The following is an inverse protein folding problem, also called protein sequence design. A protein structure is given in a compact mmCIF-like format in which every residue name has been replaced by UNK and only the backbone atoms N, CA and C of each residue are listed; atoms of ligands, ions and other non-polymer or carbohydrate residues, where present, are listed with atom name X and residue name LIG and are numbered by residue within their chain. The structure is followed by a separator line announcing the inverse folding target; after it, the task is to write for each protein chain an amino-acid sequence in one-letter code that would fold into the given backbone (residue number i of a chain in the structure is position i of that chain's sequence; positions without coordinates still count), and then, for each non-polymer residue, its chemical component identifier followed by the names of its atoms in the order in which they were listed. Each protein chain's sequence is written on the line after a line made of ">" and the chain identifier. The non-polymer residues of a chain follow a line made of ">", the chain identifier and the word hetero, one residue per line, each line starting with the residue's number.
data_IF_589700609797
#
_entry.id   IF_589700609797
#
_cell.length_a   1.000
_cell.length_b   1.000
_cell.length_c   1.000
_cell.angle_alpha   90.00
_cell.angle_beta   90.00
_cell.angle_gamma   90.00
#
_symmetry.space_group_name_H-M   'P 1'
#
loop_
_entity.id
_entity.type
_entity.pdbx_description
1 polymer ?
#
# COMPACT_ATOMS: atom_id res chain seq x y z
N UNK A 1 -14.10 -12.71 -15.56
CA UNK A 1 -15.53 -12.30 -16.80
C UNK A 1 -15.75 -12.95 -17.88
N UNK A 2 -17.00 -13.52 -18.40
CA UNK A 2 -16.73 -15.00 -19.43
C UNK A 2 -17.92 -13.97 -20.77
N UNK A 3 -17.18 -14.10 -21.76
CA UNK A 3 -17.50 -13.10 -23.18
C UNK A 3 -17.51 -14.24 -24.11
N UNK A 4 -18.55 -14.20 -24.88
CA UNK A 4 -19.55 -14.91 -25.93
C UNK A 4 -20.06 -16.42 -25.75
N UNK A 5 -20.89 -16.64 -26.76
CA UNK A 5 -21.54 -17.75 -25.96
C UNK A 5 -20.79 -19.42 -26.13
N UNK A 6 -19.25 -19.43 -26.60
CA UNK A 6 -18.85 -20.24 -26.25
C UNK A 6 -17.51 -20.27 -24.87
N UNK A 7 -18.21 -19.17 -24.51
CA UNK A 7 -17.31 -19.24 -22.79
C UNK A 7 -18.57 -19.35 -21.42
N UNK A 8 -18.84 -20.74 -21.24
CA UNK A 8 -20.09 -20.92 -20.33
C UNK A 8 -19.52 -21.22 -18.65
N UNK A 9 -19.89 -20.45 -17.89
CA UNK A 9 -19.39 -20.16 -16.69
C UNK A 9 -18.31 -21.94 -16.28
N UNK A 10 -19.18 -23.13 -16.34
CA UNK A 10 -18.44 -24.14 -16.04
C UNK A 10 -16.90 -24.30 -16.55
N UNK A 11 -16.54 -23.78 -17.57
CA UNK A 11 -15.22 -23.55 -18.42
C UNK A 11 -14.62 -22.49 -17.51
N UNK A 12 -14.88 -21.53 -17.10
CA UNK A 12 -14.14 -21.11 -15.78
C UNK A 12 -13.92 -21.84 -14.45
N UNK A 13 -14.72 -22.50 -14.35
CA UNK A 13 -14.87 -23.08 -12.64
C UNK A 13 -13.80 -24.41 -12.34
N UNK A 14 -13.54 -24.84 -14.08
CA UNK A 14 -13.05 -25.94 -13.68
C UNK A 14 -11.54 -26.40 -14.98
N UNK A 15 -11.60 -25.15 -16.26
CA UNK A 15 -10.41 -25.74 -16.81
C UNK A 15 -10.12 -24.29 -17.37
N UNK A 16 -10.49 -22.95 -17.35
CA UNK A 16 -9.78 -21.77 -18.19
C UNK A 16 -8.81 -21.44 -17.35
N UNK A 17 -8.24 -21.42 -16.24
CA UNK A 17 -7.33 -20.67 -15.03
C UNK A 17 -7.53 -19.86 -14.46
N UNK A 18 -8.96 -18.93 -14.16
CA UNK A 18 -8.71 -18.23 -13.47
C UNK A 18 -9.88 -19.21 -12.24
N UNK A 19 -9.64 -18.19 -10.83
CA UNK A 19 -10.26 -18.48 -9.70
C UNK A 19 -11.38 -18.19 -9.33
N UNK A 20 -12.16 -19.53 -9.00
CA UNK A 20 -13.84 -19.55 -8.93
C UNK A 20 -14.16 -19.30 -7.67
N UNK A 21 -13.40 -19.04 -6.91
CA UNK A 21 -13.50 -18.30 -5.60
C UNK A 21 -13.59 -17.04 -5.17
N UNK A 22 -14.71 -16.39 -5.62
CA UNK A 22 -15.13 -15.29 -6.11
C UNK A 22 -16.23 -14.21 -4.74
N UNK A 23 -15.90 -12.93 -4.73
CA UNK A 23 -16.81 -12.02 -4.20
C UNK A 23 -18.12 -12.15 -4.28
N UNK A 24 -18.74 -12.44 -3.40
CA UNK A 24 -20.30 -12.51 -3.68
C UNK A 24 -21.44 -11.42 -2.75
N UNK A 25 -22.51 -11.38 -2.51
CA UNK A 25 -22.86 -10.71 -2.13
C UNK A 25 -22.45 -9.11 -1.93
N UNK A 26 -22.56 -8.70 -3.13
CA UNK A 26 -22.11 -7.57 -3.37
C UNK A 26 -20.71 -6.42 -3.22
N UNK A 27 -19.77 -7.48 -2.66
CA UNK A 27 -18.90 -7.45 -2.08
C UNK A 27 -17.75 -7.35 -3.48
N UNK A 28 -17.93 -7.84 -4.20
CA UNK A 28 -17.16 -7.67 -5.98
C UNK A 28 -16.96 -5.68 -6.38
N UNK A 29 -17.87 -5.04 -5.31
CA UNK A 29 -17.24 -3.41 -5.40
C UNK A 29 -16.26 -3.25 -4.77
N UNK A 30 -15.05 -4.28 -4.02
CA UNK A 30 -14.37 -3.71 -3.47
C UNK A 30 -13.45 -4.82 -2.78
N UNK A 31 -13.62 -5.93 -3.44
CA UNK A 31 -12.87 -7.16 -3.12
C UNK A 31 -12.77 -7.92 -4.54
N UNK A 32 -11.73 -8.33 -4.55
CA UNK A 32 -10.95 -9.21 -5.77
C UNK A 32 -10.98 -11.00 -5.77
N UNK A 33 -11.23 -11.67 -6.79
CA UNK A 33 -11.35 -12.82 -7.10
C UNK A 33 -10.25 -13.31 -6.12
N UNK A 34 -9.90 -14.26 -5.42
CA UNK A 34 -8.64 -15.04 -4.50
C UNK A 34 -7.79 -15.67 -5.77
N UNK A 35 -6.80 -15.31 -5.41
CA UNK A 35 -5.56 -14.80 -6.04
C UNK A 35 -4.04 -15.33 -5.38
N UNK A 36 -2.86 -15.12 -6.04
CA UNK A 36 -1.90 -15.68 -5.56
C UNK A 36 -1.63 -14.55 -4.36
N UNK A 37 -1.51 -12.93 -4.63
CA UNK A 37 -1.56 -11.89 -3.90
C UNK A 37 -2.36 -12.17 -2.42
N UNK A 38 -3.40 -12.87 -2.52
CA UNK A 38 -4.18 -13.30 -0.93
C UNK A 38 -3.47 -14.08 -0.05
N UNK A 39 -2.62 -14.14 -0.93
CA UNK A 39 -0.99 -15.59 -0.06
C UNK A 39 -0.10 -14.37 0.42
N UNK A 40 0.48 -13.55 0.09
CA UNK A 40 1.27 -12.80 0.29
C UNK A 40 0.71 -11.38 0.83
N UNK A 41 1.95 -11.10 1.66
CA UNK A 41 2.42 -9.96 2.25
C UNK A 41 2.98 -8.80 1.84
N UNK A 42 2.83 -7.45 1.62
CA UNK A 42 3.25 -6.37 0.94
C UNK A 42 3.92 -5.67 1.79
N UNK A 43 5.22 -5.30 1.77
CA UNK A 43 5.83 -4.37 2.81
C UNK A 43 6.23 -3.60 2.38
N UNK A 44 6.49 -2.28 2.55
CA UNK A 44 6.98 -1.35 2.83
C UNK A 44 8.52 -0.75 3.22
N UNK A 45 9.58 -0.74 2.86
CA UNK A 45 10.87 -0.51 2.91
C UNK A 45 11.11 1.10 2.88
N UNK A 46 11.50 1.42 4.06
CA UNK A 46 12.55 3.20 3.73
C UNK A 46 13.43 3.08 4.17
N UNK A 47 14.77 3.80 3.56
CA UNK A 47 15.78 4.03 3.70
C UNK A 47 16.01 5.17 3.05
N UNK A 48 16.53 6.67 4.02
CA UNK A 48 16.93 8.33 4.01
C UNK A 48 18.15 8.41 4.04
N UNK A 49 18.99 8.71 3.52
CA UNK A 49 20.17 9.54 3.48
C UNK A 49 20.16 10.58 4.43
N UNK A 50 21.02 10.80 5.28
CA UNK A 50 21.47 11.70 6.50
C UNK A 50 21.34 13.16 5.68
N UNK A 51 21.83 13.56 4.41
CA UNK A 51 22.49 14.30 3.15
C UNK A 51 20.47 14.68 3.04
N UNK A 52 19.85 13.56 2.12
CA UNK A 52 18.46 13.54 2.11
C UNK A 52 17.52 14.18 3.32
N UNK A 53 17.48 13.78 4.54
CA UNK A 53 17.09 14.33 5.70
C UNK A 53 17.60 15.51 6.23
N UNK A 54 19.02 16.09 5.82
CA UNK A 54 19.31 17.27 6.56
C UNK A 54 18.63 18.64 5.02
N UNK A 55 18.84 18.25 3.67
CA UNK A 55 17.82 18.91 2.89
C UNK A 55 16.85 19.44 3.09
N UNK A 56 15.48 18.18 3.91
CA UNK A 56 13.99 17.92 3.65
C UNK A 56 13.62 18.93 5.49
N UNK A 57 14.68 18.77 6.28
CA UNK A 57 14.42 18.45 8.17
C UNK A 57 13.61 19.35 8.13
N UNK A 58 13.99 21.32 7.61
CA UNK A 58 13.02 21.96 7.81
C UNK A 58 11.44 22.66 7.23
N UNK A 59 11.21 21.65 6.61
CA UNK A 59 9.60 21.28 5.30
C UNK A 59 9.10 20.23 6.15
N UNK A 60 9.40 19.35 6.41
CA UNK A 60 9.17 17.80 6.98
C UNK A 60 8.94 18.50 8.29
N UNK A 61 9.91 19.05 9.55
CA UNK A 61 9.26 19.60 10.58
C UNK A 61 7.95 20.91 10.45
N UNK A 62 7.94 21.85 9.63
CA UNK A 62 6.70 22.35 9.35
C UNK A 62 5.43 21.91 9.06
N UNK A 63 5.61 20.45 8.18
CA UNK A 63 4.64 19.96 8.34
C UNK A 63 3.72 19.48 9.36
N UNK A 64 4.47 18.47 10.38
CA UNK A 64 4.45 17.97 11.48
C UNK A 64 3.75 19.43 12.95
N UNK A 65 4.85 20.48 12.40
CA UNK A 65 3.83 21.62 13.59
C UNK A 65 2.73 21.71 13.00
N UNK A 66 2.33 22.22 11.78
CA UNK A 66 0.74 22.63 11.17
C UNK A 66 -0.19 21.33 11.42
N UNK A 67 0.24 20.17 11.46
CA UNK A 67 -0.71 19.12 11.99
C UNK A 67 -0.33 19.14 13.58
N UNK A 68 0.13 19.89 14.22
CA UNK A 68 -0.04 19.59 15.59
C UNK A 68 1.14 18.16 16.54
N UNK A 69 1.66 17.75 15.49
CA UNK A 69 2.72 16.65 15.55
C UNK A 69 3.81 17.43 16.14
N UNK A 70 4.33 17.39 17.52
CA UNK A 70 5.19 17.81 17.99
C UNK A 70 6.46 16.90 18.02
N UNK A 71 5.83 15.76 18.73
CA UNK A 71 6.97 14.89 19.03
C UNK A 71 7.47 14.31 17.16
N UNK A 72 6.51 14.44 16.01
CA UNK A 72 7.17 14.18 14.84
C UNK A 72 7.93 15.01 14.24
N UNK A 73 8.02 16.31 14.62
CA UNK A 73 8.46 17.50 14.55
C UNK A 73 9.79 17.33 15.42
N UNK A 74 10.06 17.20 16.72
CA UNK A 74 11.25 16.64 17.31
C UNK A 74 12.21 15.27 17.61
N UNK A 75 11.21 14.63 16.67
CA UNK A 75 11.90 13.43 16.03
C UNK A 75 13.17 13.72 14.95
N UNK A 76 12.57 14.77 14.07
CA UNK A 76 13.71 15.05 13.31
C UNK A 76 15.02 16.40 13.61
N UNK A 77 14.29 17.34 14.86
CA UNK A 77 15.12 18.39 15.54
C UNK A 77 16.26 17.52 15.77
N UNK A 78 15.95 16.47 16.67
CA UNK A 78 16.96 15.81 17.68
C UNK A 78 17.76 14.94 16.95
N UNK A 79 17.43 14.22 16.07
CA UNK A 79 18.99 14.31 14.88
C UNK A 79 19.90 14.67 14.55
N UNK A 80 19.55 16.60 14.35
CA UNK A 80 20.81 17.56 14.41
C UNK A 80 21.11 18.01 15.19
N UNK A 81 20.71 18.35 16.39
CA UNK A 81 20.72 18.85 17.64
C UNK A 81 21.91 18.99 18.25
N UNK A 82 22.81 17.61 17.91
CA UNK A 82 24.34 17.49 18.37
C UNK A 82 25.43 17.86 16.42
N UNK A 83 24.92 18.43 15.98
CA UNK A 83 26.18 18.75 14.87
C UNK A 83 26.37 19.96 14.64
N UNK A 84 25.95 20.80 16.13
CA UNK A 84 27.00 22.09 16.34
C UNK A 84 27.83 22.27 17.44
#
# INVERSE_FOLDING_TARGET
>A
MFLGSYSPEPVGDYFAGPNHTLPTSGTARFSSALGVYDFIKRTSYIRYSKESLKNNKSKIMRFAQREGLTAHANSIKVRFDCDD
#
